data_IF_073339603371
#
_entry.id   IF_073339603371
#
_cell.length_a   1.000
_cell.length_b   1.000
_cell.length_c   1.000
_cell.angle_alpha   90.00
_cell.angle_beta   90.00
_cell.angle_gamma   90.00
#
_symmetry.space_group_name_H-M   'P 1'
#
loop_
_entity.id
_entity.type
_entity.pdbx_description
1 polymer ?
2 non-polymer ?
3 non-polymer ?
4 water ?
#
# COMPACT_ATOMS: atom_id res chain seq x y z
N UNK A 55 -15.04 9.24 -23.05
CA UNK A 55 -15.29 8.85 -21.62
C UNK A 55 -15.41 7.33 -21.45
N UNK A 56 -15.12 6.87 -20.27
CA UNK A 56 -14.90 5.46 -20.06
C UNK A 56 -16.05 4.78 -19.40
N UNK A 57 -16.23 3.47 -19.64
CA UNK A 57 -17.38 2.82 -18.97
C UNK A 57 -17.26 2.88 -17.44
N UNK A 58 -18.40 3.00 -16.77
CA UNK A 58 -18.45 2.82 -15.32
C UNK A 58 -17.89 1.43 -14.88
N UNK A 59 -17.10 1.38 -13.84
CA UNK A 59 -16.62 0.10 -13.31
C UNK A 59 -17.79 -0.77 -12.77
N UNK A 60 -17.72 -2.07 -12.94
CA UNK A 60 -18.77 -2.99 -12.52
C UNK A 60 -18.15 -3.78 -11.33
N UNK A 61 -18.96 -4.15 -10.29
CA UNK A 61 -18.40 -5.00 -9.23
C UNK A 61 -17.72 -6.26 -9.79
N UNK A 62 -16.61 -6.71 -9.20
CA UNK A 62 -16.03 -7.99 -9.65
C UNK A 62 -15.13 -8.44 -8.56
N UNK A 63 -14.95 -9.77 -8.41
CA UNK A 63 -14.09 -10.30 -7.33
C UNK A 63 -12.63 -9.93 -7.52
N UNK A 64 -11.95 -9.56 -6.44
CA UNK A 64 -10.50 -9.49 -6.41
C UNK A 64 -9.88 -10.80 -6.98
N UNK A 65 -8.71 -10.70 -7.65
CA UNK A 65 -8.11 -11.99 -8.11
C UNK A 65 -7.47 -12.79 -6.98
N UNK A 66 -7.34 -14.11 -7.20
CA UNK A 66 -6.67 -15.01 -6.25
C UNK A 66 -5.43 -15.50 -6.97
N UNK A 67 -4.38 -15.85 -6.24
CA UNK A 67 -3.32 -16.59 -6.89
C UNK A 67 -3.87 -17.81 -7.69
N UNK A 68 -3.40 -17.99 -8.93
CA UNK A 68 -3.62 -19.23 -9.68
C UNK A 68 -2.27 -20.00 -9.87
N UNK A 69 -2.36 -21.32 -10.06
CA UNK A 69 -1.20 -22.14 -10.33
C UNK A 69 -0.71 -21.90 -11.75
N UNK A 70 0.56 -22.20 -11.96
CA UNK A 70 1.33 -21.85 -13.14
C UNK A 70 2.11 -23.15 -13.42
N UNK A 71 2.78 -23.30 -14.57
CA UNK A 71 3.68 -24.47 -14.72
C UNK A 71 5.06 -24.27 -14.05
N UNK A 72 5.35 -23.07 -13.56
CA UNK A 72 6.57 -22.80 -12.81
C UNK A 72 6.68 -23.72 -11.59
N UNK A 73 7.92 -24.07 -11.32
CA UNK A 73 8.31 -24.98 -10.31
C UNK A 73 9.11 -24.26 -9.22
N UNK A 74 9.68 -23.11 -9.57
CA UNK A 74 10.37 -22.30 -8.61
C UNK A 74 10.10 -20.81 -8.83
N UNK A 75 10.46 -20.02 -7.84
CA UNK A 75 10.21 -18.61 -7.95
C UNK A 75 11.24 -17.86 -8.82
N UNK A 76 10.75 -17.29 -9.92
CA UNK A 76 11.59 -16.70 -10.95
C UNK A 76 10.96 -15.41 -11.47
N UNK A 77 11.67 -14.31 -11.24
CA UNK A 77 11.25 -13.02 -11.72
C UNK A 77 11.17 -13.04 -13.25
N UNK A 78 10.14 -12.39 -13.78
CA UNK A 78 9.98 -12.25 -15.25
C UNK A 78 10.77 -11.07 -15.76
N UNK A 79 10.47 -10.63 -17.01
CA UNK A 79 11.25 -9.46 -17.44
C UNK A 79 11.09 -8.23 -16.49
N UNK A 80 12.13 -7.40 -16.38
CA UNK A 80 12.06 -6.17 -15.66
C UNK A 80 11.61 -5.08 -16.62
N UNK A 81 10.55 -4.36 -16.22
CA UNK A 81 10.00 -3.23 -16.96
C UNK A 81 10.30 -1.90 -16.22
N UNK A 82 10.83 -0.91 -16.95
CA UNK A 82 11.23 0.36 -16.34
C UNK A 82 10.11 1.39 -16.46
N UNK A 83 9.20 1.42 -15.46
CA UNK A 83 7.97 2.21 -15.54
C UNK A 83 8.26 3.69 -15.64
N UNK A 84 9.28 4.14 -14.92
CA UNK A 84 9.63 5.55 -14.84
C UNK A 84 11.11 5.58 -14.44
N UNK A 85 11.86 6.37 -15.18
CA UNK A 85 13.27 6.43 -15.00
C UNK A 85 13.63 7.82 -14.52
N UNK A 86 14.31 7.90 -13.37
CA UNK A 86 14.84 9.16 -12.87
C UNK A 86 15.62 9.90 -14.00
N UNK A 87 15.47 11.23 -14.06
CA UNK A 87 16.01 12.11 -15.13
C UNK A 87 15.36 11.89 -16.49
N UNK A 88 14.35 11.05 -16.57
CA UNK A 88 13.47 11.05 -17.75
C UNK A 88 12.15 11.69 -17.32
N UNK A 89 11.94 13.03 -17.59
CA UNK A 89 12.85 13.96 -18.25
C UNK A 89 13.74 14.60 -17.18
N UNK A 90 14.72 15.40 -17.61
CA UNK A 90 15.72 16.01 -16.70
C UNK A 90 15.12 16.67 -15.44
N UNK A 91 15.80 16.50 -14.31
CA UNK A 91 15.36 17.00 -13.00
C UNK A 91 14.07 16.43 -12.42
N UNK A 92 13.55 15.35 -13.02
CA UNK A 92 12.37 14.69 -12.46
C UNK A 92 12.74 13.32 -11.85
N UNK A 93 12.29 13.09 -10.60
CA UNK A 93 12.58 11.83 -9.92
C UNK A 93 11.30 11.08 -9.60
N UNK A 94 11.39 9.75 -9.48
CA UNK A 94 10.17 8.93 -9.23
C UNK A 94 10.37 8.00 -8.03
N UNK A 95 9.39 7.95 -7.12
CA UNK A 95 9.48 7.19 -5.89
C UNK A 95 8.10 6.81 -5.35
N UNK A 96 8.07 5.82 -4.45
CA UNK A 96 6.89 5.42 -3.65
C UNK A 96 5.77 4.68 -4.45
N UNK A 97 5.94 3.35 -4.62
CA UNK A 97 5.06 2.54 -5.49
C UNK A 97 3.78 2.05 -4.83
N UNK A 98 2.73 1.95 -5.63
CA UNK A 98 1.48 1.36 -5.23
C UNK A 98 1.07 0.50 -6.45
N UNK A 99 0.54 -0.70 -6.20
CA UNK A 99 0.16 -1.59 -7.32
C UNK A 99 -1.14 -2.25 -6.98
N UNK A 100 -2.08 -2.18 -7.92
CA UNK A 100 -3.39 -2.84 -7.76
C UNK A 100 -3.96 -3.42 -9.05
N UNK A 101 -4.87 -4.38 -8.87
CA UNK A 101 -5.69 -4.90 -9.97
C UNK A 101 -7.08 -4.32 -9.84
N UNK A 102 -7.42 -3.47 -10.81
CA UNK A 102 -8.72 -2.83 -10.94
C UNK A 102 -9.76 -3.94 -11.26
N UNK A 103 -11.03 -3.66 -11.02
CA UNK A 103 -12.12 -4.64 -11.16
C UNK A 103 -12.29 -5.23 -12.57
N UNK A 104 -11.86 -4.47 -13.60
CA UNK A 104 -11.87 -5.00 -14.98
C UNK A 104 -10.61 -5.83 -15.27
N UNK A 105 -9.74 -6.03 -14.26
CA UNK A 105 -8.54 -6.85 -14.46
C UNK A 105 -7.33 -6.01 -14.86
N UNK A 106 -7.53 -4.71 -15.20
CA UNK A 106 -6.38 -3.87 -15.53
C UNK A 106 -5.41 -3.86 -14.34
N UNK A 107 -4.12 -3.71 -14.64
CA UNK A 107 -3.08 -3.60 -13.66
C UNK A 107 -2.65 -2.14 -13.65
N UNK A 108 -2.58 -1.59 -12.45
CA UNK A 108 -2.40 -0.17 -12.23
C UNK A 108 -1.20 0.08 -11.33
N UNK A 109 -0.31 0.95 -11.78
CA UNK A 109 0.86 1.29 -10.97
C UNK A 109 0.81 2.77 -10.72
N UNK A 110 0.90 3.13 -9.44
CA UNK A 110 0.93 4.50 -8.98
C UNK A 110 2.23 4.80 -8.21
N UNK A 111 2.70 6.05 -8.33
CA UNK A 111 3.91 6.55 -7.65
C UNK A 111 3.95 8.08 -7.74
N UNK A 112 4.85 8.68 -6.98
CA UNK A 112 5.17 10.12 -7.02
C UNK A 112 6.00 10.49 -8.22
N UNK A 113 5.70 11.63 -8.81
CA UNK A 113 6.63 12.29 -9.70
C UNK A 113 7.17 13.37 -8.77
N UNK A 114 8.49 13.42 -8.58
CA UNK A 114 9.08 14.43 -7.69
C UNK A 114 9.98 15.42 -8.47
N UNK A 115 9.56 16.71 -8.61
CA UNK A 115 10.34 17.68 -9.41
C UNK A 115 11.55 18.16 -8.64
N UNK A 116 12.64 18.47 -9.36
CA UNK A 116 13.88 18.99 -8.75
C UNK A 116 14.79 17.94 -8.10
N UNK A 117 14.24 17.09 -7.23
CA UNK A 117 15.01 16.00 -6.60
C UNK A 117 13.99 14.97 -6.07
N UNK A 118 14.44 13.90 -5.39
CA UNK A 118 13.50 12.92 -4.84
C UNK A 118 12.88 13.35 -3.47
N UNK A 119 12.70 14.65 -3.24
CA UNK A 119 12.33 15.19 -1.91
C UNK A 119 10.96 14.75 -1.46
N UNK A 120 10.82 14.45 -0.19
CA UNK A 120 9.51 14.11 0.39
C UNK A 120 8.58 15.34 0.40
N UNK A 121 7.29 15.16 0.75
CA UNK A 121 6.51 16.32 1.16
C UNK A 121 7.30 17.19 2.17
N UNK A 122 7.31 18.52 2.01
CA UNK A 122 6.56 19.46 1.16
C UNK A 122 7.16 19.81 -0.22
N UNK A 123 8.17 19.09 -0.71
CA UNK A 123 8.48 19.18 -2.15
C UNK A 123 7.18 19.07 -2.99
N UNK A 124 6.97 19.96 -3.98
CA UNK A 124 5.59 19.94 -4.50
C UNK A 124 5.33 18.84 -5.57
N UNK A 125 5.18 17.61 -5.09
CA UNK A 125 5.06 16.37 -5.91
C UNK A 125 3.70 16.16 -6.58
N UNK A 126 3.59 15.09 -7.36
CA UNK A 126 2.35 14.79 -8.10
C UNK A 126 2.16 13.31 -7.99
N UNK A 127 0.91 12.85 -7.98
CA UNK A 127 0.62 11.41 -7.99
C UNK A 127 0.32 11.04 -9.47
N UNK A 128 1.07 10.07 -10.02
CA UNK A 128 0.89 9.65 -11.42
C UNK A 128 0.63 8.15 -11.52
N UNK A 129 0.26 7.69 -12.71
CA UNK A 129 -0.13 6.27 -12.86
C UNK A 129 0.23 5.71 -14.23
N UNK A 130 0.52 4.42 -14.30
CA UNK A 130 0.53 3.79 -15.62
C UNK A 130 -0.34 2.51 -15.54
N UNK A 131 -0.86 2.06 -16.67
CA UNK A 131 -1.86 1.02 -16.72
C UNK A 131 -1.44 -0.10 -17.68
N UNK A 132 -1.61 -1.33 -17.21
CA UNK A 132 -1.47 -2.49 -18.09
C UNK A 132 -2.77 -3.25 -18.26
N UNK A 133 -3.04 -3.58 -19.52
CA UNK A 133 -4.22 -4.30 -19.91
C UNK A 133 -3.88 -5.76 -20.22
N UNK A 134 -2.62 -6.14 -20.02
CA UNK A 134 -2.18 -7.50 -20.38
C UNK A 134 -1.25 -8.08 -19.32
N UNK A 135 -1.62 -7.81 -18.05
CA UNK A 135 -0.91 -8.26 -16.86
C UNK A 135 0.58 -7.95 -16.81
N UNK A 136 0.99 -6.72 -17.07
CA UNK A 136 2.41 -6.36 -16.88
C UNK A 136 3.26 -6.42 -18.14
N UNK A 137 2.70 -7.01 -19.21
CA UNK A 137 3.46 -7.20 -20.44
C UNK A 137 3.78 -5.85 -21.05
N UNK A 138 2.73 -5.05 -21.32
CA UNK A 138 2.90 -3.72 -21.87
C UNK A 138 2.14 -2.67 -21.04
N UNK A 139 2.63 -1.44 -21.11
CA UNK A 139 2.10 -0.43 -20.24
C UNK A 139 1.76 0.78 -21.02
N UNK A 140 0.57 1.34 -20.80
CA UNK A 140 0.21 2.66 -21.35
C UNK A 140 1.12 3.79 -20.89
N UNK A 141 1.01 4.99 -21.51
CA UNK A 141 1.85 6.09 -20.97
C UNK A 141 1.27 6.61 -19.63
N UNK A 142 2.06 7.43 -18.95
CA UNK A 142 1.73 7.98 -17.68
C UNK A 142 0.48 8.85 -17.76
N UNK A 143 -0.41 8.74 -16.80
CA UNK A 143 -1.52 9.70 -16.64
C UNK A 143 -1.35 10.34 -15.22
N UNK A 144 -1.90 11.54 -15.03
CA UNK A 144 -1.89 12.25 -13.73
C UNK A 144 -3.10 11.90 -12.90
N UNK A 145 -2.90 11.35 -11.69
CA UNK A 145 -4.00 11.27 -10.73
C UNK A 145 -4.21 12.66 -10.13
N UNK A 146 -3.19 13.23 -9.48
CA UNK A 146 -3.29 14.62 -9.02
C UNK A 146 -1.98 15.33 -9.12
N UNK A 147 -1.96 16.48 -9.84
CA UNK A 147 -0.72 17.23 -10.11
C UNK A 147 -0.43 18.31 -9.06
N UNK A 148 0.82 18.38 -8.60
CA UNK A 148 1.20 19.42 -7.64
C UNK A 148 1.41 20.76 -8.36
N UNK A 149 1.65 21.83 -7.62
CA UNK A 149 2.07 23.08 -8.23
C UNK A 149 3.24 23.73 -7.48
N UNK A 150 4.18 24.34 -8.22
CA UNK A 150 5.44 24.81 -7.61
C UNK A 150 5.27 26.26 -7.18
N UNK A 151 6.28 26.87 -6.56
CA UNK A 151 6.18 28.31 -6.25
C UNK A 151 5.82 28.61 -4.81
N UNK A 152 5.50 29.87 -4.53
CA UNK A 152 5.25 30.32 -3.17
C UNK A 152 4.03 29.66 -2.58
N UNK A 153 3.00 29.47 -3.38
CA UNK A 153 1.82 28.82 -2.86
C UNK A 153 1.74 27.37 -3.31
N UNK A 154 2.90 26.73 -3.34
CA UNK A 154 3.03 25.29 -3.71
C UNK A 154 2.02 24.34 -3.05
N UNK A 155 1.55 23.37 -3.83
CA UNK A 155 0.73 22.27 -3.30
C UNK A 155 1.43 20.97 -3.73
N UNK A 156 1.39 19.96 -2.89
CA UNK A 156 2.04 18.70 -3.23
C UNK A 156 1.13 17.49 -2.98
N UNK A 157 1.12 16.54 -3.90
CA UNK A 157 0.40 15.27 -3.67
C UNK A 157 1.42 14.14 -3.70
N UNK A 158 1.48 13.36 -2.62
CA UNK A 158 2.64 12.46 -2.38
C UNK A 158 2.30 11.18 -1.60
N UNK A 159 3.10 10.12 -1.77
CA UNK A 159 2.92 8.80 -1.06
C UNK A 159 1.55 8.09 -1.34
N UNK A 160 1.43 7.45 -2.52
CA UNK A 160 0.13 6.89 -2.93
C UNK A 160 -0.16 5.49 -2.41
N UNK A 161 -1.41 5.22 -2.06
CA UNK A 161 -1.87 3.85 -1.92
C UNK A 161 -3.20 3.65 -2.62
N UNK A 162 -3.34 2.48 -3.25
CA UNK A 162 -4.62 2.05 -3.79
C UNK A 162 -5.48 1.29 -2.79
N UNK A 163 -6.79 1.42 -2.93
CA UNK A 163 -7.71 0.53 -2.25
C UNK A 163 -8.86 0.26 -3.21
N UNK A 164 -9.00 -1.00 -3.61
CA UNK A 164 -10.00 -1.41 -4.64
C UNK A 164 -11.16 -2.03 -3.85
N UNK A 165 -12.38 -1.61 -4.16
CA UNK A 165 -13.57 -2.17 -3.59
C UNK A 165 -14.29 -3.14 -4.59
N UNK A 166 -14.17 -4.47 -4.42
CA UNK A 166 -14.77 -5.39 -5.38
C UNK A 166 -16.29 -5.40 -5.36
N UNK A 167 -16.89 -4.92 -4.27
CA UNK A 167 -18.34 -4.89 -4.19
C UNK A 167 -18.89 -3.77 -5.10
N UNK A 168 -18.11 -2.74 -5.40
CA UNK A 168 -18.65 -1.70 -6.32
C UNK A 168 -17.82 -1.46 -7.57
N UNK A 169 -16.55 -1.87 -7.58
CA UNK A 169 -15.68 -1.58 -8.71
C UNK A 169 -14.96 -0.25 -8.57
N UNK A 170 -15.28 0.49 -7.51
CA UNK A 170 -14.59 1.74 -7.28
C UNK A 170 -13.19 1.51 -6.75
N UNK A 171 -12.32 2.45 -7.13
CA UNK A 171 -10.89 2.48 -6.66
C UNK A 171 -10.57 3.80 -6.00
N UNK A 172 -9.83 3.70 -4.91
CA UNK A 172 -9.42 4.85 -4.10
C UNK A 172 -7.92 5.04 -4.25
N UNK A 173 -7.43 6.29 -4.31
CA UNK A 173 -5.99 6.54 -4.19
C UNK A 173 -5.81 7.60 -3.08
N UNK A 174 -5.27 7.12 -1.97
CA UNK A 174 -4.97 7.93 -0.83
C UNK A 174 -3.58 8.46 -1.08
N UNK A 175 -3.35 9.67 -0.58
CA UNK A 175 -2.02 10.30 -0.58
C UNK A 175 -2.08 11.55 0.25
N UNK A 176 -0.93 12.12 0.59
CA UNK A 176 -0.94 13.38 1.34
C UNK A 176 -1.23 14.54 0.41
N UNK A 177 -1.66 15.65 1.00
CA UNK A 177 -1.73 16.92 0.27
C UNK A 177 -0.93 17.87 1.14
N UNK A 178 0.14 18.42 0.58
CA UNK A 178 1.08 19.15 1.40
C UNK A 178 1.03 20.58 0.88
N UNK A 179 1.29 21.52 1.79
CA UNK A 179 1.56 22.90 1.37
C UNK A 179 3.01 23.28 1.71
N UNK A 180 3.24 23.85 2.90
CA UNK A 180 4.58 24.22 3.33
C UNK A 180 5.23 23.22 4.30
N UNK A 181 4.46 22.28 4.81
CA UNK A 181 4.88 21.45 5.93
C UNK A 181 4.88 19.96 5.57
N UNK A 182 5.88 19.24 6.07
CA UNK A 182 6.02 17.79 5.81
C UNK A 182 5.41 16.99 6.96
N UNK A 183 5.66 15.67 6.99
CA UNK A 183 5.19 14.81 8.10
C UNK A 183 5.64 15.38 9.47
N UNK A 184 6.94 15.59 9.63
CA UNK A 184 7.54 16.01 10.93
C UNK A 184 7.20 17.44 11.43
N UNK A 185 6.86 18.37 10.53
CA UNK A 185 6.78 19.79 10.92
C UNK A 185 5.37 20.28 10.77
N UNK A 186 4.45 19.35 10.49
CA UNK A 186 3.05 19.67 10.39
C UNK A 186 2.56 20.05 11.80
N UNK A 187 1.64 21.03 11.85
CA UNK A 187 1.05 21.52 13.09
C UNK A 187 -0.33 20.93 13.26
N UNK A 188 -0.83 20.93 14.49
CA UNK A 188 -2.22 20.66 14.81
C UNK A 188 -3.10 21.65 13.98
N UNK A 189 -4.21 21.14 13.45
CA UNK A 189 -5.25 21.96 12.81
C UNK A 189 -5.81 21.08 11.69
N UNK A 190 -7.08 21.26 11.34
CA UNK A 190 -7.68 20.47 10.25
C UNK A 190 -8.36 21.38 9.17
N UNK A 191 -8.12 22.68 9.19
CA UNK A 191 -8.73 23.60 8.14
C UNK A 191 -8.18 23.23 6.76
N UNK A 192 -9.05 23.08 5.75
CA UNK A 192 -8.54 22.62 4.41
C UNK A 192 -7.45 23.51 3.83
N UNK A 193 -7.45 24.79 4.16
CA UNK A 193 -6.48 25.72 3.57
C UNK A 193 -5.31 25.97 4.47
N UNK A 194 -5.25 25.31 5.61
CA UNK A 194 -4.06 25.48 6.48
C UNK A 194 -2.73 25.01 5.84
N UNK A 195 -1.87 25.98 5.52
CA UNK A 195 -0.57 25.73 4.90
C UNK A 195 0.49 25.11 5.84
N UNK A 196 0.17 24.99 7.14
CA UNK A 196 1.06 24.37 8.14
C UNK A 196 0.64 22.98 8.54
N UNK A 197 -0.34 22.47 7.84
CA UNK A 197 -0.92 21.18 8.13
C UNK A 197 -0.58 20.25 6.95
N UNK A 198 -0.11 19.04 7.26
CA UNK A 198 -0.08 17.93 6.29
C UNK A 198 -1.44 17.33 6.31
N UNK A 199 -2.11 17.49 5.15
CA UNK A 199 -3.49 17.08 4.93
C UNK A 199 -3.58 15.68 4.34
N UNK A 200 -4.71 15.01 4.55
CA UNK A 200 -4.97 13.70 3.92
C UNK A 200 -5.98 13.90 2.79
N UNK A 201 -5.61 13.48 1.56
CA UNK A 201 -6.54 13.47 0.44
C UNK A 201 -6.91 12.05 0.02
N UNK A 202 -8.15 11.88 -0.47
CA UNK A 202 -8.52 10.67 -1.23
C UNK A 202 -9.03 11.09 -2.63
N UNK A 203 -8.54 10.36 -3.63
CA UNK A 203 -8.95 10.47 -4.99
C UNK A 203 -9.78 9.22 -5.27
N UNK A 204 -10.97 9.46 -5.86
CA UNK A 204 -11.91 8.40 -6.19
C UNK A 204 -12.09 8.24 -7.68
N UNK A 205 -12.06 6.98 -8.16
CA UNK A 205 -12.38 6.65 -9.55
C UNK A 205 -13.51 5.64 -9.60
N UNK A 206 -14.44 5.90 -10.52
CA UNK A 206 -15.58 5.02 -10.78
C UNK A 206 -15.47 4.39 -12.19
N UNK A 207 -14.38 4.65 -12.91
CA UNK A 207 -14.25 4.19 -14.31
C UNK A 207 -12.97 3.33 -14.52
N UNK A 208 -12.63 2.54 -13.48
CA UNK A 208 -11.39 1.73 -13.40
C UNK A 208 -10.05 2.51 -13.45
N UNK A 209 -10.03 3.73 -12.91
CA UNK A 209 -8.78 4.49 -12.77
C UNK A 209 -8.38 5.39 -13.94
N UNK A 210 -9.30 5.65 -14.86
CA UNK A 210 -9.06 6.61 -15.95
C UNK A 210 -9.25 8.04 -15.49
N UNK A 211 -10.31 8.29 -14.71
CA UNK A 211 -10.55 9.63 -14.18
C UNK A 211 -10.75 9.61 -12.65
N UNK A 212 -10.31 10.70 -12.02
CA UNK A 212 -10.34 10.83 -10.56
C UNK A 212 -11.01 12.12 -10.12
N UNK A 213 -11.72 12.11 -8.99
CA UNK A 213 -12.12 13.36 -8.30
C UNK A 213 -11.54 13.38 -6.89
N UNK A 214 -11.30 14.59 -6.35
CA UNK A 214 -10.44 14.75 -5.15
C UNK A 214 -11.13 15.28 -3.92
N UNK A 215 -10.86 14.71 -2.75
CA UNK A 215 -11.28 15.45 -1.51
C UNK A 215 -10.42 15.25 -0.31
N UNK A 216 -10.43 16.27 0.53
CA UNK A 216 -9.66 16.26 1.74
C UNK A 216 -10.48 15.46 2.77
N UNK A 217 -9.87 14.42 3.33
CA UNK A 217 -10.48 13.69 4.41
C UNK A 217 -9.86 13.99 5.81
N UNK A 218 -8.92 14.93 5.87
CA UNK A 218 -8.28 15.28 7.18
C UNK A 218 -9.22 15.40 8.40
N UNK A 219 -10.31 16.15 8.27
CA UNK A 219 -11.19 16.40 9.40
C UNK A 219 -11.96 15.22 9.98
N UNK A 220 -12.56 14.41 9.11
CA UNK A 220 -13.43 13.34 9.58
C UNK A 220 -12.58 12.22 10.15
N UNK A 221 -11.30 12.12 9.78
CA UNK A 221 -10.40 11.07 10.37
C UNK A 221 -9.55 11.54 11.56
N UNK A 222 -9.75 12.79 12.01
CA UNK A 222 -9.08 13.40 13.19
C UNK A 222 -10.10 13.68 14.30
N UNK A 223 -10.28 12.69 15.17
CA UNK A 223 -11.10 12.85 16.37
C UNK A 223 -10.28 13.24 17.65
N UNK A 224 -8.97 13.00 17.64
CA UNK A 224 -8.09 13.51 18.73
C UNK A 224 -7.46 14.86 18.33
N UNK A 225 -7.90 15.97 18.95
CA UNK A 225 -7.42 17.24 18.39
C UNK A 225 -5.89 17.52 18.54
N UNK A 226 -5.16 16.66 19.25
CA UNK A 226 -3.71 16.85 19.46
C UNK A 226 -2.87 16.14 18.36
N UNK A 227 -3.59 15.42 17.50
CA UNK A 227 -2.98 14.73 16.34
C UNK A 227 -2.51 15.83 15.43
N UNK A 228 -1.22 15.98 15.28
CA UNK A 228 -0.61 17.13 14.62
C UNK A 228 -0.19 16.77 13.16
N UNK A 229 -0.24 15.48 12.82
CA UNK A 229 0.19 15.01 11.49
C UNK A 229 -0.33 13.59 11.19
N UNK A 230 -0.51 13.27 9.91
CA UNK A 230 -0.88 11.92 9.51
C UNK A 230 -0.53 11.68 8.08
N UNK A 231 -0.19 10.42 7.77
CA UNK A 231 -0.23 9.90 6.39
C UNK A 231 -0.70 8.43 6.22
N UNK A 232 -1.57 8.16 5.25
CA UNK A 232 -1.86 6.77 4.83
C UNK A 232 -0.54 6.18 4.25
N UNK A 233 -0.17 4.97 4.70
CA UNK A 233 1.03 4.28 4.29
C UNK A 233 0.87 3.91 2.78
N UNK A 234 1.92 4.18 1.99
CA UNK A 234 1.87 3.96 0.54
C UNK A 234 1.95 2.48 0.26
N UNK A 235 1.31 2.04 -0.84
CA UNK A 235 1.19 0.62 -1.16
C UNK A 235 -0.29 0.37 -1.37
N UNK A 236 -0.88 -0.54 -0.63
CA UNK A 236 -2.29 -0.79 -0.82
C UNK A 236 -3.00 -1.13 0.50
N UNK A 237 -4.19 -0.58 0.66
CA UNK A 237 -5.17 -1.07 1.63
C UNK A 237 -6.03 -2.19 1.06
N UNK A 238 -7.13 -2.49 1.78
CA UNK A 238 -8.00 -3.65 1.55
C UNK A 238 -9.50 -3.36 1.72
N UNK A 239 -10.30 -4.22 1.10
CA UNK A 239 -11.69 -4.33 1.37
C UNK A 239 -11.79 -5.62 2.19
N UNK A 240 -12.51 -5.60 3.31
CA UNK A 240 -12.81 -6.83 4.04
C UNK A 240 -13.89 -7.70 3.36
N UNK A 241 -13.65 -9.00 3.28
CA UNK A 241 -14.54 -9.96 2.60
C UNK A 241 -15.16 -11.01 3.53
N UNK A 242 -14.77 -11.01 4.81
CA UNK A 242 -15.12 -12.07 5.76
C UNK A 242 -15.50 -11.59 7.13
N UNK A 243 -16.40 -12.36 7.72
CA UNK A 243 -16.84 -12.15 9.08
C UNK A 243 -17.68 -10.89 9.27
N UNK A 244 -17.86 -10.47 10.54
CA UNK A 244 -18.88 -9.46 10.83
C UNK A 244 -18.67 -8.10 10.13
N UNK A 245 -17.44 -7.78 9.74
CA UNK A 245 -17.15 -6.51 9.03
C UNK A 245 -17.00 -6.60 7.54
N UNK A 246 -17.39 -7.73 6.94
CA UNK A 246 -17.28 -7.85 5.50
C UNK A 246 -17.92 -6.58 4.88
N UNK A 247 -17.26 -6.03 3.86
CA UNK A 247 -17.74 -4.84 3.17
C UNK A 247 -16.95 -3.59 3.54
N UNK A 248 -16.44 -3.57 4.77
CA UNK A 248 -15.68 -2.41 5.31
C UNK A 248 -14.45 -2.19 4.44
N UNK A 249 -14.19 -0.93 4.07
CA UNK A 249 -12.90 -0.60 3.44
C UNK A 249 -11.90 -0.09 4.52
N UNK A 250 -10.63 -0.52 4.46
CA UNK A 250 -9.64 -0.13 5.49
C UNK A 250 -8.21 0.05 4.93
N UNK A 251 -7.54 1.09 5.46
CA UNK A 251 -6.13 1.46 5.19
C UNK A 251 -5.50 1.96 6.52
N UNK A 252 -4.17 1.80 6.63
CA UNK A 252 -3.43 2.17 7.83
C UNK A 252 -2.76 3.54 7.69
N UNK A 253 -2.80 4.33 8.76
CA UNK A 253 -2.10 5.64 8.83
C UNK A 253 -0.97 5.55 9.84
N UNK A 254 -0.02 6.47 9.74
CA UNK A 254 0.92 6.78 10.80
C UNK A 254 0.50 8.20 11.24
N UNK A 255 0.49 8.41 12.55
CA UNK A 255 0.15 9.71 13.11
C UNK A 255 1.19 10.06 14.17
N UNK A 256 1.31 11.36 14.50
CA UNK A 256 1.82 11.85 15.81
C UNK A 256 0.72 12.55 16.66
N UNK A 257 0.56 12.14 17.92
CA UNK A 257 -0.41 12.78 18.81
C UNK A 257 0.22 13.03 20.19
N UNK A 258 -0.58 13.33 21.23
CA UNK A 258 0.03 13.57 22.55
C UNK A 258 0.69 12.34 23.18
N UNK A 259 0.35 11.14 22.70
CA UNK A 259 0.93 9.88 23.15
C UNK A 259 2.29 9.55 22.49
N UNK A 260 2.40 9.66 21.16
CA UNK A 260 3.66 9.39 20.49
C UNK A 260 3.36 9.23 19.01
N UNK A 261 4.23 8.50 18.33
CA UNK A 261 4.06 8.26 16.92
C UNK A 261 3.37 6.93 16.79
N UNK A 262 2.08 6.97 16.49
CA UNK A 262 1.29 5.74 16.47
C UNK A 262 0.74 5.25 15.10
N UNK A 263 0.40 3.95 14.99
CA UNK A 263 -0.39 3.40 13.88
C UNK A 263 -1.90 3.71 14.08
N UNK A 264 -2.67 3.87 13.02
CA UNK A 264 -4.12 4.18 13.22
C UNK A 264 -4.92 3.80 11.96
N UNK A 265 -5.96 2.97 12.12
CA UNK A 265 -6.77 2.52 11.00
C UNK A 265 -7.76 3.62 10.64
N UNK A 266 -8.00 3.82 9.34
CA UNK A 266 -9.15 4.62 8.87
C UNK A 266 -10.03 3.68 8.03
N UNK A 267 -11.35 3.81 8.17
CA UNK A 267 -12.24 2.85 7.55
C UNK A 267 -13.57 3.47 7.12
N UNK A 268 -14.23 2.77 6.21
CA UNK A 268 -15.48 3.19 5.59
C UNK A 268 -16.45 2.00 5.57
N UNK A 269 -17.67 2.19 6.11
CA UNK A 269 -18.71 1.15 6.02
C UNK A 269 -19.78 1.54 5.02
N UNK A 270 -19.58 2.69 4.35
CA UNK A 270 -20.48 3.09 3.27
C UNK A 270 -19.76 3.03 1.88
N UNK A 271 -18.77 2.15 1.78
CA UNK A 271 -18.07 1.89 0.50
C UNK A 271 -17.42 3.16 -0.01
N UNK A 272 -16.81 3.91 0.90
CA UNK A 272 -15.97 5.00 0.48
C UNK A 272 -16.54 6.41 0.39
N UNK A 273 -17.75 6.63 0.83
CA UNK A 273 -18.26 8.04 0.95
C UNK A 273 -17.68 8.77 2.20
N UNK A 274 -17.68 8.12 3.37
CA UNK A 274 -17.13 8.71 4.61
C UNK A 274 -16.14 7.80 5.32
N UNK A 275 -15.17 8.44 5.98
CA UNK A 275 -14.02 7.77 6.62
C UNK A 275 -14.07 8.07 8.08
N UNK A 276 -13.70 7.10 8.90
CA UNK A 276 -13.71 7.27 10.33
C UNK A 276 -12.38 6.69 10.81
N UNK A 277 -11.80 7.18 11.92
CA UNK A 277 -10.51 6.67 12.37
C UNK A 277 -10.73 5.72 13.54
N UNK A 278 -10.09 4.55 13.56
CA UNK A 278 -10.13 3.71 14.75
C UNK A 278 -9.20 4.28 15.83
N UNK A 279 -9.12 3.58 16.97
CA UNK A 279 -8.23 4.00 18.04
C UNK A 279 -6.77 3.72 17.59
N UNK A 280 -5.85 4.63 17.91
CA UNK A 280 -4.44 4.49 17.55
C UNK A 280 -3.73 3.42 18.39
N UNK A 281 -2.61 2.88 17.91
CA UNK A 281 -1.89 1.88 18.70
C UNK A 281 -0.37 2.04 18.57
N UNK A 282 0.35 1.61 19.63
CA UNK A 282 1.83 1.41 19.62
C UNK A 282 2.62 2.72 19.76
N UNK A 283 3.93 2.57 19.73
CA UNK A 283 4.86 3.71 19.82
C UNK A 283 5.91 3.41 18.77
N UNK A 284 6.55 4.45 18.27
CA UNK A 284 7.66 4.31 17.32
C UNK A 284 7.11 3.47 16.16
N UNK A 285 5.87 3.76 15.78
CA UNK A 285 5.19 3.10 14.67
C UNK A 285 5.55 3.92 13.42
N UNK A 286 5.43 3.29 12.26
CA UNK A 286 5.59 4.01 11.01
C UNK A 286 4.74 3.30 9.99
N UNK A 287 5.04 3.50 8.71
CA UNK A 287 4.26 2.90 7.63
C UNK A 287 3.86 1.47 8.00
N UNK A 288 2.57 1.21 8.07
CA UNK A 288 2.06 -0.13 8.43
C UNK A 288 0.94 -0.56 7.45
N UNK A 289 0.77 -1.86 7.30
CA UNK A 289 -0.24 -2.37 6.36
C UNK A 289 -1.15 -3.36 7.07
N UNK A 290 -2.42 -3.36 6.69
CA UNK A 290 -3.40 -4.26 7.24
C UNK A 290 -3.76 -5.36 6.22
N UNK A 291 -3.95 -6.57 6.72
CA UNK A 291 -4.32 -7.71 5.92
C UNK A 291 -5.41 -8.46 6.67
N UNK A 292 -6.39 -8.99 5.93
CA UNK A 292 -7.50 -9.75 6.53
C UNK A 292 -7.13 -11.25 6.65
N UNK A 293 -7.08 -11.77 7.88
CA UNK A 293 -6.65 -13.17 8.11
C UNK A 293 -7.81 -14.11 7.83
N UNK A 294 -7.58 -15.43 7.85
CA UNK A 294 -8.60 -16.42 7.41
C UNK A 294 -9.97 -16.36 8.08
N UNK A 295 -10.00 -16.01 9.38
CA UNK A 295 -11.26 -15.83 10.11
C UNK A 295 -11.83 -14.38 10.09
N UNK A 296 -11.25 -13.47 9.31
CA UNK A 296 -11.61 -12.03 9.42
C UNK A 296 -10.95 -11.21 10.53
N UNK A 297 -10.25 -11.86 11.48
CA UNK A 297 -9.25 -11.18 12.36
C UNK A 297 -8.36 -10.36 11.44
N UNK A 298 -8.05 -9.14 11.84
CA UNK A 298 -7.13 -8.31 11.07
C UNK A 298 -5.70 -8.35 11.68
N UNK A 299 -4.71 -8.19 10.80
CA UNK A 299 -3.31 -8.07 11.18
C UNK A 299 -2.75 -6.81 10.56
N UNK A 300 -2.03 -6.07 11.39
CA UNK A 300 -1.25 -4.90 10.99
C UNK A 300 0.22 -5.37 10.95
N UNK A 301 0.97 -5.00 9.90
CA UNK A 301 2.41 -5.30 9.83
C UNK A 301 3.13 -3.96 9.59
N UNK A 302 4.06 -3.59 10.50
CA UNK A 302 4.56 -2.23 10.60
C UNK A 302 6.09 -2.09 10.52
N UNK A 303 6.50 -1.00 9.87
CA UNK A 303 7.83 -0.51 9.86
C UNK A 303 8.09 -0.03 11.27
N UNK A 304 9.32 -0.14 11.75
CA UNK A 304 9.55 0.13 13.17
C UNK A 304 10.41 1.38 13.30
N UNK A 305 9.81 2.48 13.70
CA UNK A 305 10.58 3.70 13.69
C UNK A 305 11.77 3.64 14.70
N UNK A 306 11.73 2.67 15.63
CA UNK A 306 12.84 2.50 16.64
C UNK A 306 14.01 1.70 16.07
N UNK A 307 13.86 1.25 14.82
CA UNK A 307 14.94 0.50 14.15
C UNK A 307 15.42 -0.74 14.86
N UNK A 308 14.51 -1.60 15.35
CA UNK A 308 14.95 -2.90 15.94
C UNK A 308 15.62 -3.80 14.89
N UNK A 309 15.39 -3.57 13.59
CA UNK A 309 15.82 -4.52 12.57
C UNK A 309 14.72 -5.51 12.24
N UNK A 310 13.50 -5.22 12.66
CA UNK A 310 12.42 -6.18 12.47
C UNK A 310 11.14 -5.48 12.14
N UNK A 311 10.23 -6.18 11.46
CA UNK A 311 8.86 -5.73 11.42
C UNK A 311 8.21 -5.80 12.82
N UNK A 312 7.09 -5.11 12.93
CA UNK A 312 6.26 -5.11 14.10
C UNK A 312 4.89 -5.66 13.67
N UNK A 313 4.14 -6.28 14.59
CA UNK A 313 2.80 -6.84 14.28
C UNK A 313 1.79 -6.62 15.45
N UNK A 314 0.53 -6.34 15.10
CA UNK A 314 -0.61 -6.23 16.03
C UNK A 314 -1.86 -6.83 15.34
N UNK A 315 -2.89 -7.16 16.12
CA UNK A 315 -4.12 -7.93 15.76
C UNK A 315 -5.35 -7.13 16.14
N UNK A 316 -6.38 -7.16 15.31
CA UNK A 316 -7.66 -6.58 15.71
C UNK A 316 -8.82 -7.55 15.52
N UNK A 317 -9.73 -7.58 16.49
CA UNK A 317 -10.82 -8.56 16.54
C UNK A 317 -12.10 -7.81 16.22
N UNK A 318 -11.99 -6.52 15.88
CA UNK A 318 -13.20 -5.71 15.61
C UNK A 318 -13.08 -4.83 14.40
N UNK A 319 -12.39 -5.33 13.38
CA UNK A 319 -12.35 -4.65 12.10
C UNK A 319 -11.53 -3.37 12.09
N UNK A 320 -10.55 -3.29 12.99
CA UNK A 320 -9.67 -2.11 13.08
C UNK A 320 -10.04 -0.98 14.03
N UNK A 321 -11.20 -1.05 14.70
CA UNK A 321 -11.53 -0.08 15.74
C UNK A 321 -10.50 -0.03 16.85
N UNK A 322 -10.00 -1.20 17.28
CA UNK A 322 -9.07 -1.27 18.42
C UNK A 322 -8.04 -2.32 18.03
N UNK A 323 -6.77 -2.08 18.41
CA UNK A 323 -5.65 -3.04 18.23
C UNK A 323 -5.07 -3.49 19.59
N UNK A 324 -4.45 -4.65 19.64
CA UNK A 324 -3.73 -5.06 20.85
C UNK A 324 -2.23 -4.76 20.85
N UNK A 325 -1.46 -5.42 21.73
CA UNK A 325 -0.04 -5.11 21.82
C UNK A 325 0.70 -5.24 20.49
N UNK A 326 1.69 -4.36 20.33
CA UNK A 326 2.57 -4.37 19.19
C UNK A 326 3.83 -5.22 19.59
N UNK A 327 4.13 -6.26 18.80
CA UNK A 327 5.36 -7.00 19.04
C UNK A 327 6.27 -7.06 17.82
N UNK A 328 7.55 -7.31 18.07
CA UNK A 328 8.49 -7.62 16.98
C UNK A 328 8.06 -8.91 16.31
N UNK A 329 8.29 -9.04 15.01
CA UNK A 329 8.23 -10.31 14.29
C UNK A 329 9.69 -10.71 14.06
N UNK A 330 10.16 -11.63 14.88
CA UNK A 330 11.56 -12.01 14.86
C UNK A 330 12.05 -12.60 13.50
N UNK A 331 11.13 -13.21 12.78
CA UNK A 331 11.28 -13.93 11.55
C UNK A 331 11.41 -12.99 10.30
N UNK A 332 11.01 -11.73 10.45
CA UNK A 332 10.97 -10.71 9.40
C UNK A 332 12.00 -9.58 9.56
N UNK A 333 13.22 -9.81 9.10
CA UNK A 333 14.33 -8.82 9.07
C UNK A 333 13.91 -7.62 8.16
N UNK A 334 14.00 -6.43 8.69
CA UNK A 334 13.63 -5.20 7.97
C UNK A 334 14.56 -4.05 8.40
N UNK A 335 14.97 -3.17 7.45
CA UNK A 335 15.91 -2.07 7.75
C UNK A 335 15.22 -0.74 8.20
N UNK A 336 13.97 -0.82 8.67
CA UNK A 336 13.09 0.38 8.88
C UNK A 336 12.68 0.99 7.52
N UNK A 337 11.72 0.34 6.86
CA UNK A 337 11.51 0.64 5.46
C UNK A 337 10.08 0.19 5.13
N UNK A 338 9.52 0.70 4.03
CA UNK A 338 8.16 0.30 3.68
C UNK A 338 8.17 -1.16 3.18
N UNK A 339 6.97 -1.74 3.09
CA UNK A 339 6.83 -3.16 2.82
C UNK A 339 5.35 -3.38 2.56
N UNK A 340 5.00 -4.49 1.93
CA UNK A 340 3.59 -4.85 1.74
C UNK A 340 3.28 -6.30 2.13
N UNK A 341 2.12 -6.49 2.78
CA UNK A 341 1.63 -7.80 3.14
C UNK A 341 0.24 -7.93 2.54
N UNK A 342 -0.03 -9.09 1.93
CA UNK A 342 -1.32 -9.30 1.20
C UNK A 342 -1.77 -10.73 1.30
N UNK A 343 -3.06 -10.94 1.19
CA UNK A 343 -3.60 -12.32 1.14
C UNK A 343 -3.32 -12.83 -0.25
N UNK A 344 -2.88 -14.08 -0.35
CA UNK A 344 -2.66 -14.74 -1.64
C UNK A 344 -4.01 -15.14 -2.27
N UNK A 345 -4.95 -15.59 -1.44
CA UNK A 345 -6.30 -15.98 -1.91
C UNK A 345 -7.39 -15.23 -1.10
N UNK A 346 -7.57 -13.93 -1.42
CA UNK A 346 -8.49 -13.13 -0.62
C UNK A 346 -9.92 -13.71 -0.52
N UNK A 347 -10.45 -14.27 -1.61
CA UNK A 347 -11.81 -14.82 -1.61
C UNK A 347 -11.97 -16.10 -0.82
N UNK A 348 -10.88 -16.83 -0.52
CA UNK A 348 -10.99 -18.14 0.15
C UNK A 348 -11.61 -18.05 1.56
N UNK A 349 -12.49 -19.01 1.88
CA UNK A 349 -13.29 -19.01 3.12
C UNK A 349 -12.49 -19.46 4.35
N UNK A 350 -12.91 -18.96 5.53
CA UNK A 350 -12.37 -19.39 6.83
C UNK A 350 -12.38 -20.89 6.95
N UNK A 351 -11.24 -21.48 7.31
CA UNK A 351 -11.22 -22.89 7.59
C UNK A 351 -10.50 -23.62 6.47
N UNK A 352 -10.41 -23.02 5.28
CA UNK A 352 -9.68 -23.62 4.17
C UNK A 352 -8.16 -23.37 4.31
N UNK A 353 -7.38 -24.18 3.63
CA UNK A 353 -5.93 -23.96 3.63
C UNK A 353 -5.52 -22.67 2.86
N UNK A 354 -6.22 -22.38 1.75
CA UNK A 354 -5.95 -21.16 0.92
C UNK A 354 -6.10 -19.84 1.70
N UNK A 355 -7.04 -19.79 2.65
CA UNK A 355 -7.35 -18.58 3.41
C UNK A 355 -6.26 -18.10 4.38
N UNK A 356 -5.35 -18.98 4.74
CA UNK A 356 -4.33 -18.64 5.69
C UNK A 356 -3.03 -18.25 5.04
N UNK A 357 -3.01 -18.13 3.72
CA UNK A 357 -1.73 -17.86 3.06
C UNK A 357 -1.54 -16.38 2.84
N UNK A 358 -0.47 -15.87 3.44
CA UNK A 358 -0.07 -14.46 3.30
C UNK A 358 1.25 -14.36 2.52
N UNK A 359 1.33 -13.33 1.66
CA UNK A 359 2.56 -12.99 0.93
C UNK A 359 3.13 -11.66 1.48
N UNK A 360 4.45 -11.52 1.54
CA UNK A 360 5.08 -10.34 2.07
C UNK A 360 6.34 -9.93 1.27
N UNK A 361 6.43 -8.65 0.88
CA UNK A 361 7.64 -8.13 0.24
C UNK A 361 8.23 -7.00 1.05
N UNK A 362 9.56 -7.03 1.18
CA UNK A 362 10.32 -6.00 1.84
C UNK A 362 11.74 -6.15 1.39
N UNK A 363 12.63 -5.34 1.97
CA UNK A 363 14.09 -5.49 1.76
C UNK A 363 14.57 -6.34 2.93
N UNK A 364 14.94 -7.60 2.70
CA UNK A 364 15.23 -8.46 3.83
C UNK A 364 16.70 -8.22 4.21
N UNK A 365 16.91 -7.18 5.02
CA UNK A 365 18.23 -6.76 5.48
C UNK A 365 18.04 -5.92 6.77
N UNK A 366 18.99 -6.00 7.69
CA UNK A 366 18.86 -5.35 8.98
C UNK A 366 19.07 -3.83 8.90
N UNK A 367 19.73 -3.37 7.86
CA UNK A 367 20.20 -2.02 7.88
C UNK A 367 20.10 -1.22 6.57
N UNK A 368 20.00 -1.91 5.45
CA UNK A 368 20.14 -1.29 4.16
C UNK A 368 18.90 -1.73 3.39
N UNK A 369 18.45 -0.91 2.43
CA UNK A 369 17.25 -1.21 1.65
C UNK A 369 17.59 -2.00 0.36
N UNK A 370 18.20 -3.16 0.56
CA UNK A 370 18.59 -4.01 -0.51
C UNK A 370 17.91 -5.38 -0.38
N UNK A 371 17.93 -6.13 -1.49
CA UNK A 371 17.43 -7.53 -1.53
C UNK A 371 15.91 -7.64 -1.30
N UNK A 372 15.14 -7.13 -2.27
CA UNK A 372 13.68 -7.28 -2.31
C UNK A 372 13.31 -8.75 -2.26
N UNK A 373 12.51 -9.11 -1.27
CA UNK A 373 12.36 -10.50 -0.85
C UNK A 373 10.89 -10.80 -0.74
N UNK A 374 10.46 -11.90 -1.37
CA UNK A 374 9.11 -12.39 -1.19
C UNK A 374 9.10 -13.39 -0.02
N UNK A 375 8.31 -13.09 1.02
CA UNK A 375 8.19 -14.01 2.16
C UNK A 375 6.81 -14.71 2.17
N UNK A 376 6.74 -15.98 2.56
CA UNK A 376 5.45 -16.69 2.54
C UNK A 376 5.08 -17.24 3.92
N UNK A 377 3.84 -17.04 4.31
CA UNK A 377 3.31 -17.62 5.54
C UNK A 377 2.10 -18.50 5.18
N UNK A 378 2.11 -19.73 5.66
CA UNK A 378 0.99 -20.66 5.43
C UNK A 378 -0.05 -20.61 6.53
N UNK A 379 0.21 -19.84 7.58
CA UNK A 379 -0.52 -20.02 8.85
C UNK A 379 -1.04 -18.71 9.43
N UNK A 380 -1.66 -17.89 8.59
CA UNK A 380 -2.17 -16.59 9.04
C UNK A 380 -1.07 -15.69 9.61
N UNK A 381 0.15 -15.87 9.17
CA UNK A 381 1.19 -14.94 9.57
C UNK A 381 1.82 -15.30 10.90
N UNK A 382 1.48 -16.45 11.46
CA UNK A 382 2.12 -16.85 12.73
C UNK A 382 3.59 -17.12 12.50
N UNK A 383 3.91 -17.77 11.38
CA UNK A 383 5.32 -17.99 11.03
C UNK A 383 5.57 -17.72 9.56
N UNK A 384 6.83 -17.48 9.23
CA UNK A 384 7.24 -17.23 7.87
C UNK A 384 8.11 -18.35 7.37
N UNK A 385 7.57 -19.24 6.53
CA UNK A 385 8.35 -20.47 6.25
C UNK A 385 9.32 -20.29 5.09
N UNK A 386 9.21 -19.19 4.38
CA UNK A 386 9.99 -19.08 3.17
C UNK A 386 10.29 -17.63 2.87
N UNK A 387 11.56 -17.36 2.56
CA UNK A 387 12.05 -16.04 2.16
C UNK A 387 12.87 -16.30 0.93
N UNK A 388 12.58 -15.56 -0.13
CA UNK A 388 13.40 -15.66 -1.35
C UNK A 388 13.52 -14.28 -1.96
N UNK A 389 14.74 -13.89 -2.21
CA UNK A 389 15.04 -12.61 -2.75
C UNK A 389 14.78 -12.70 -4.25
N UNK A 390 13.91 -11.84 -4.77
CA UNK A 390 13.67 -11.77 -6.20
C UNK A 390 14.47 -10.63 -6.85
N UNK A 391 15.05 -9.70 -6.05
CA UNK A 391 15.85 -8.61 -6.61
C UNK A 391 17.04 -8.21 -5.76
N UNK A 392 18.27 -8.72 -6.07
CA UNK A 392 19.46 -8.40 -5.27
C UNK A 392 19.79 -6.94 -5.43
N UNK A 393 20.38 -6.29 -4.43
CA UNK A 393 20.77 -4.90 -4.53
C UNK A 393 19.61 -3.95 -4.21
N UNK A 394 19.79 -2.67 -4.54
CA UNK A 394 18.92 -1.61 -4.07
C UNK A 394 17.46 -1.88 -4.47
N UNK A 395 16.55 -1.89 -3.50
CA UNK A 395 15.12 -1.96 -3.85
C UNK A 395 14.27 -0.83 -3.22
N UNK A 396 14.72 -0.21 -2.14
CA UNK A 396 13.93 0.81 -1.52
C UNK A 396 12.56 0.31 -1.10
N UNK A 397 11.53 1.12 -1.32
CA UNK A 397 10.18 0.71 -1.02
C UNK A 397 9.77 -0.33 -2.02
N UNK A 398 9.23 -1.45 -1.56
CA UNK A 398 8.66 -2.44 -2.49
C UNK A 398 7.18 -2.65 -2.21
N UNK A 399 6.43 -3.06 -3.23
CA UNK A 399 5.05 -3.51 -3.02
C UNK A 399 4.74 -4.72 -3.90
N UNK A 400 3.61 -5.39 -3.67
CA UNK A 400 3.24 -6.55 -4.49
C UNK A 400 1.75 -6.56 -4.54
N UNK A 401 1.17 -7.15 -5.61
CA UNK A 401 -0.27 -7.38 -5.70
C UNK A 401 -0.57 -8.62 -6.61
N UNK A 402 -1.62 -9.41 -6.29
CA UNK A 402 -2.11 -10.50 -7.17
C UNK A 402 -2.66 -9.83 -8.44
N UNK A 403 -2.27 -10.36 -9.61
CA UNK A 403 -2.75 -9.86 -10.88
C UNK A 403 -3.94 -10.71 -11.25
N UNK A 404 -4.71 -10.25 -12.26
CA UNK A 404 -5.92 -10.96 -12.72
C UNK A 404 -5.58 -12.32 -13.35
N UNK A 405 -4.34 -12.50 -13.83
CA UNK A 405 -3.95 -13.81 -14.41
C UNK A 405 -3.50 -14.76 -13.27
N UNK A 406 -3.51 -14.28 -12.02
CA UNK A 406 -3.19 -15.07 -10.82
C UNK A 406 -1.71 -15.06 -10.43
N UNK A 407 -0.90 -14.34 -11.20
CA UNK A 407 0.54 -14.31 -10.92
C UNK A 407 0.75 -13.13 -9.95
N UNK A 408 1.95 -13.00 -9.40
CA UNK A 408 2.19 -11.87 -8.52
C UNK A 408 2.88 -10.76 -9.32
N UNK A 409 2.44 -9.52 -9.14
CA UNK A 409 3.13 -8.35 -9.69
C UNK A 409 3.89 -7.70 -8.54
N UNK A 410 5.14 -7.28 -8.80
CA UNK A 410 5.95 -6.53 -7.81
C UNK A 410 6.44 -5.16 -8.35
N UNK A 411 6.60 -4.20 -7.44
CA UNK A 411 7.30 -2.95 -7.72
C UNK A 411 8.36 -2.66 -6.65
N UNK A 412 9.46 -2.05 -7.10
CA UNK A 412 10.52 -1.55 -6.27
C UNK A 412 11.12 -0.25 -6.82
N UNK A 413 11.96 0.37 -6.00
CA UNK A 413 12.61 1.64 -6.34
C UNK A 413 14.06 1.36 -6.65
N UNK A 414 14.44 1.61 -7.91
CA UNK A 414 15.85 1.67 -8.29
C UNK A 414 16.03 2.65 -9.43
N UNK A 415 16.60 3.82 -9.12
CA UNK A 415 16.69 4.92 -10.08
C UNK A 415 15.37 5.20 -10.79
N UNK A 416 14.29 5.16 -9.97
CA UNK A 416 12.90 5.30 -10.46
C UNK A 416 12.05 4.09 -10.05
N UNK A 417 11.01 3.78 -10.80
CA UNK A 417 10.07 2.69 -10.45
C UNK A 417 10.19 1.49 -11.47
N UNK A 418 10.34 0.26 -10.95
CA UNK A 418 10.57 -0.90 -11.78
C UNK A 418 9.48 -1.88 -11.48
N UNK A 419 9.08 -2.61 -12.52
CA UNK A 419 8.01 -3.59 -12.38
C UNK A 419 8.43 -4.93 -12.90
N UNK A 420 7.98 -6.00 -12.24
CA UNK A 420 8.17 -7.38 -12.76
C UNK A 420 7.10 -8.27 -12.20
N UNK A 421 7.04 -9.50 -12.68
CA UNK A 421 6.00 -10.49 -12.38
C UNK A 421 6.65 -11.74 -11.85
N UNK A 422 6.00 -12.36 -10.87
CA UNK A 422 6.48 -13.63 -10.35
C UNK A 422 5.35 -14.63 -10.59
N UNK A 423 5.54 -15.55 -11.55
CA UNK A 423 4.48 -16.54 -11.71
C UNK A 423 4.41 -17.37 -10.41
N UNK A 424 3.27 -17.99 -10.13
CA UNK A 424 3.03 -18.47 -8.76
C UNK A 424 2.77 -19.96 -8.59
N UNK A 425 2.91 -20.73 -9.68
CA UNK A 425 2.82 -22.19 -9.61
C UNK A 425 3.61 -22.87 -8.49
N UNK A 426 4.78 -22.32 -8.17
CA UNK A 426 5.70 -22.89 -7.16
C UNK A 426 5.13 -22.79 -5.73
N UNK A 427 4.07 -22.01 -5.52
CA UNK A 427 3.50 -21.80 -4.17
C UNK A 427 3.02 -23.09 -3.52
N UNK A 428 2.34 -23.96 -4.27
CA UNK A 428 1.81 -25.19 -3.65
C UNK A 428 2.90 -26.01 -2.92
N UNK A 429 4.14 -25.95 -3.40
CA UNK A 429 5.20 -26.75 -2.78
C UNK A 429 5.73 -26.16 -1.46
N UNK A 430 5.34 -24.94 -1.15
CA UNK A 430 5.73 -24.22 0.11
C UNK A 430 4.54 -24.19 1.14
N UNK A 431 3.30 -24.04 0.61
CA UNK A 431 2.05 -24.07 1.40
C UNK A 431 1.07 -24.99 0.66
N UNK A 432 1.02 -26.31 1.00
CA UNK A 432 0.19 -27.23 0.20
C UNK A 432 -1.31 -26.89 0.31
N UNK A 433 -2.09 -27.26 -0.69
CA UNK A 433 -3.46 -26.83 -0.75
C UNK A 433 -4.45 -27.95 -0.37
N UNK A 434 -3.96 -29.11 0.02
CA UNK A 434 -4.85 -30.24 0.32
C UNK A 434 -4.31 -31.10 1.45
#
# INVERSE_FOLDING_TARGET
GSHMSGRAPAPVAATTQPKLVTGDITSTDQSGTNLFFGKKIVRNARGAIMKVDRTWPAAVPAPLPDVRADSSTRMLLGPVVDLAVNEHPEGVFYRIPALATASNGDLLASYDLRPGSAGDAPNPNSIVQRRSRDNGRTWGPQTVIHAGTPGRRKVGYSDPSYLVDPATGRILNFHVKSYDRGFATSEVGTDPDDRHVLHAEVSTSTDNGHTWTHRDITREITSDPTTRTRFVASGQGIALLHGPHAGRLIAQMTVRNSVGQQAQSIYSDDHGITWHAGNPVGRMMDENKVVELSDGTLMLNSRDAARSGRRKVAYSQDGGLTWGPVKLVDDLIDPTNNAQIIRAYPNARAGSAKARILLFTNARNATERVNGTLSVSCDDGRTWVSHQTYMPGEVGYTTAAVQSDGALGVLWERDGIRYSTIPMGWLNSVCPLAPSGRPTSGKPTSGTSLPPTAT
#
